data_IF_066668679949
#
_entry.id   IF_066668679949
#
_cell.length_a   1.000
_cell.length_b   1.000
_cell.length_c   1.000
_cell.angle_alpha   90.00
_cell.angle_beta   90.00
_cell.angle_gamma   90.00
#
_symmetry.space_group_name_H-M   'P 1'
#
loop_
_entity.id
_entity.type
_entity.pdbx_description
1 polymer ?
#
# COMPACT_ATOMS: atom_id res chain seq x y z
N UNK A 1 -30.74 15.97 -17.43
CA UNK A 1 -29.50 15.90 -17.09
C UNK A 1 -29.11 14.64 -16.91
N UNK A 2 -28.24 13.89 -17.98
CA UNK A 2 -27.87 12.35 -18.13
C UNK A 2 -26.47 12.37 -17.53
N UNK A 3 -27.13 12.00 -16.36
CA UNK A 3 -25.87 11.57 -15.18
C UNK A 3 -25.37 10.36 -15.70
N UNK A 4 -24.00 10.32 -16.37
CA UNK A 4 -23.06 9.03 -16.76
C UNK A 4 -23.37 7.85 -15.23
N UNK A 5 -23.95 7.08 -15.43
CA UNK A 5 -23.71 6.20 -14.20
C UNK A 5 -22.50 5.57 -13.84
N UNK A 6 -22.02 5.30 -12.50
CA UNK A 6 -21.21 5.33 -12.08
C UNK A 6 -20.82 3.75 -12.33
N UNK A 7 -19.67 3.19 -12.65
CA UNK A 7 -19.30 1.71 -13.41
C UNK A 7 -17.99 1.22 -12.55
N UNK A 8 -18.63 0.51 -11.34
CA UNK A 8 -17.67 -0.55 -10.33
C UNK A 8 -17.19 -1.73 -10.95
N UNK A 9 -15.82 -1.87 -10.82
CA UNK A 9 -15.60 -3.02 -11.39
C UNK A 9 -14.37 -3.66 -10.23
N UNK A 10 -14.52 -4.99 -9.76
CA UNK A 10 -13.20 -5.54 -9.20
C UNK A 10 -12.67 -6.59 -10.12
N UNK A 11 -11.58 -7.10 -9.58
CA UNK A 11 -10.59 -8.15 -9.92
C UNK A 11 -11.46 -9.79 -10.27
N UNK A 12 -12.64 -9.93 -9.57
CA UNK A 12 -13.29 -11.05 -9.54
C UNK A 12 -14.72 -10.60 -10.30
N UNK A 13 -14.95 -9.65 -11.00
CA UNK A 13 -16.16 -9.25 -12.10
C UNK A 13 -15.60 -10.10 -13.84
N UNK A 14 -16.62 -10.56 -13.69
CA UNK A 14 -16.46 -11.32 -15.12
C UNK A 14 -16.11 -10.45 -16.25
N UNK A 15 -14.97 -11.24 -16.84
CA UNK A 15 -13.86 -10.49 -17.68
C UNK A 15 -12.79 -10.00 -17.18
N UNK A 16 -12.93 -9.95 -16.21
CA UNK A 16 -11.72 -8.87 -15.52
C UNK A 16 -10.60 -9.60 -14.99
N UNK A 17 -10.06 -10.09 -14.28
CA UNK A 17 -9.18 -10.75 -13.64
C UNK A 17 -7.81 -10.01 -13.83
N UNK A 18 -6.96 -11.49 -14.09
CA UNK A 18 -5.73 -10.86 -14.01
C UNK A 18 -5.00 -11.46 -16.16
N UNK A 19 -4.27 -10.69 -16.00
CA UNK A 19 -3.52 -10.20 -17.69
C UNK A 19 -2.64 -11.10 -17.44
N UNK A 20 -1.71 -11.80 -18.28
CA UNK A 20 -0.58 -13.11 -18.42
C UNK A 20 0.42 -12.34 -18.93
N UNK A 21 0.09 -11.33 -19.50
CA UNK A 21 1.00 -10.56 -20.62
C UNK A 21 1.95 -9.55 -18.94
N UNK A 22 1.57 -8.61 -18.21
CA UNK A 22 2.12 -7.92 -17.54
C UNK A 22 2.21 -8.57 -16.18
N UNK A 23 3.29 -8.86 -15.56
CA UNK A 23 3.65 -9.92 -14.28
C UNK A 23 4.78 -8.96 -13.89
N UNK A 24 4.95 -9.11 -12.39
CA UNK A 24 6.31 -9.15 -11.72
C UNK A 24 6.88 -10.40 -11.14
N UNK A 25 8.18 -10.34 -11.42
CA UNK A 25 8.85 -11.52 -11.03
C UNK A 25 10.09 -11.21 -10.24
N UNK A 26 10.25 -11.98 -8.63
CA UNK A 26 11.32 -11.60 -8.15
C UNK A 26 12.75 -11.86 -8.98
N UNK A 27 13.63 -11.48 -8.71
CA UNK A 27 14.80 -11.33 -9.14
C UNK A 27 16.09 -12.63 -8.93
N UNK A 28 15.28 -12.84 -7.47
CA UNK A 28 16.03 -13.98 -6.49
C UNK A 28 15.54 -14.87 -5.99
N UNK A 29 16.34 -15.90 -5.28
CA UNK A 29 15.49 -17.04 -4.50
C UNK A 29 15.17 -16.36 -3.23
N UNK A 30 14.10 -15.45 -3.59
CA UNK A 30 13.44 -14.94 -2.02
C UNK A 30 12.58 -16.08 -2.15
N UNK A 31 12.63 -16.30 -0.63
CA UNK A 31 12.19 -17.75 0.07
C UNK A 31 10.60 -17.25 0.32
N UNK A 32 9.85 -17.54 -0.66
CA UNK A 32 8.30 -17.45 -0.51
C UNK A 32 7.76 -18.58 -0.37
N UNK A 33 6.67 -18.33 0.70
CA UNK A 33 5.66 -19.22 0.63
C UNK A 33 5.01 -20.10 -0.69
N UNK A 34 5.73 -21.00 -0.80
CA UNK A 34 5.50 -21.93 -2.43
C UNK A 34 3.77 -22.52 -1.63
N UNK A 35 2.76 -21.63 -2.22
CA UNK A 35 1.44 -22.72 -1.75
C UNK A 35 1.45 -23.44 -3.54
N UNK A 36 2.17 -22.67 -4.46
CA UNK A 36 1.62 -23.48 -6.28
C UNK A 36 3.10 -23.30 -6.49
N UNK A 37 3.89 -22.90 -6.40
CA UNK A 37 5.28 -22.89 -7.59
C UNK A 37 4.89 -21.98 -7.81
N UNK A 38 4.55 -21.06 -8.33
CA UNK A 38 4.36 -19.90 -9.19
C UNK A 38 5.24 -18.13 -8.73
N UNK A 39 6.02 -18.39 -9.21
CA UNK A 39 6.86 -17.09 -8.86
C UNK A 39 6.97 -15.86 -9.43
N UNK A 40 5.43 -15.84 -10.42
CA UNK A 40 5.06 -14.55 -10.86
C UNK A 40 3.73 -14.28 -10.17
N UNK A 41 3.26 -12.64 -9.89
CA UNK A 41 2.42 -11.70 -10.02
C UNK A 41 1.98 -11.09 -10.65
N UNK A 42 1.06 -11.37 -11.36
CA UNK A 42 0.13 -11.13 -12.50
C UNK A 42 -0.66 -9.45 -12.10
N UNK A 43 -0.52 -8.70 -13.02
CA UNK A 43 -1.19 -7.13 -13.11
C UNK A 43 -3.15 -7.52 -13.02
N UNK A 44 -3.63 -6.85 -12.34
CA UNK A 44 -4.80 -6.63 -12.83
C UNK A 44 -5.79 -6.31 -14.11
N UNK A 45 -6.34 -6.87 -14.79
CA UNK A 45 -6.65 -6.35 -16.25
C UNK A 45 -7.39 -4.82 -15.90
N UNK A 46 -7.89 -4.45 -15.17
CA UNK A 46 -8.30 -2.88 -14.41
C UNK A 46 -6.91 -2.19 -14.74
N UNK A 47 -6.08 -2.38 -14.11
CA UNK A 47 -4.51 -1.72 -14.34
C UNK A 47 -4.33 -0.73 -16.00
N UNK A 48 -4.08 -2.96 -16.39
CA UNK A 48 -3.42 -3.14 -17.70
C UNK A 48 -4.35 -2.36 -18.95
N UNK A 49 -5.86 -2.20 -18.40
CA UNK A 49 -6.23 -2.12 -19.76
C UNK A 49 -7.70 -1.28 -19.80
N UNK A 50 -7.52 -1.23 -18.35
CA UNK A 50 -9.03 -0.12 -18.57
C UNK A 50 -8.59 1.22 -17.53
N UNK A 51 -8.04 1.50 -16.79
CA UNK A 51 -7.37 2.81 -16.01
C UNK A 51 -6.52 3.20 -16.54
N UNK A 52 -6.55 4.83 -16.82
CA UNK A 52 -5.92 5.34 -17.47
C UNK A 52 -5.73 6.19 -16.37
N UNK A 53 -6.12 7.01 -15.34
CA UNK A 53 -5.55 7.50 -14.20
C UNK A 53 -5.94 6.33 -12.96
N UNK A 54 -5.53 6.75 -12.00
CA UNK A 54 -5.34 6.10 -10.57
C UNK A 54 -5.43 7.51 -9.64
N UNK A 55 -6.58 6.85 -8.61
CA UNK A 55 -6.53 7.35 -7.66
C UNK A 55 -6.55 6.69 -6.64
N UNK A 56 -5.00 7.04 -5.63
CA UNK A 56 -5.48 5.58 -4.82
C UNK A 56 -6.16 6.34 -3.32
N UNK A 57 -6.95 5.36 -2.81
CA UNK A 57 -7.68 5.74 -1.27
C UNK A 57 -7.41 4.37 -0.38
N UNK A 58 -6.25 4.71 0.43
CA UNK A 58 -6.01 3.55 1.67
C UNK A 58 -6.38 4.44 2.88
N UNK A 59 -6.48 2.63 3.30
CA UNK A 59 -7.01 3.57 4.99
C UNK A 59 -5.82 3.07 5.91
N UNK A 60 -5.26 4.19 6.62
CA UNK A 60 -4.45 4.43 7.58
C UNK A 60 -4.45 3.52 9.24
N UNK A 61 -3.72 2.38 8.53
CA UNK A 61 -3.37 1.32 9.66
C UNK A 61 -2.08 0.47 9.68
N UNK A 62 -2.09 0.21 10.95
CA UNK A 62 -1.28 -1.04 11.32
C UNK A 62 -1.21 -2.32 10.74
N UNK A 63 -0.22 -3.31 10.36
CA UNK A 63 0.16 -4.22 10.02
C UNK A 63 1.08 -5.04 10.58
N UNK A 64 0.66 -6.35 10.89
CA UNK A 64 1.95 -7.68 12.21
C UNK A 64 2.99 -7.72 10.79
N UNK A 65 3.58 -8.10 9.47
CA UNK A 65 3.79 -8.33 8.29
C UNK A 65 4.82 -7.03 8.47
N UNK A 66 4.46 -6.16 7.72
CA UNK A 66 4.99 -4.55 7.08
C UNK A 66 5.22 -3.67 7.76
N UNK A 67 4.82 -3.52 8.94
CA UNK A 67 4.46 -2.55 9.85
C UNK A 67 3.27 -1.31 10.04
N UNK A 68 3.25 -1.37 8.48
CA UNK A 68 1.68 -0.50 8.31
C UNK A 68 1.16 -0.94 6.93
N UNK A 69 0.23 -0.24 6.54
CA UNK A 69 -0.20 -0.52 4.92
C UNK A 69 -1.07 1.12 4.65
N UNK A 70 -0.12 1.60 3.96
CA UNK A 70 -0.74 2.28 3.72
C UNK A 70 -1.05 2.34 1.97
N UNK A 71 0.04 3.85 1.33
CA UNK A 71 -0.63 4.04 -0.20
C UNK A 71 0.07 2.86 -0.64
N UNK A 72 1.55 2.83 -0.05
CA UNK A 72 2.50 1.75 -1.26
C UNK A 72 2.26 0.35 -1.62
N UNK A 73 1.87 -0.40 0.02
CA UNK A 73 0.84 -1.92 -0.05
C UNK A 73 0.04 -1.79 -0.80
N UNK A 74 -1.40 -0.75 -0.56
CA UNK A 74 -2.47 -0.46 -0.62
C UNK A 74 -2.49 -0.82 -2.32
N UNK A 75 -1.59 -0.20 -3.21
CA UNK A 75 -1.77 -0.29 -4.60
C UNK A 75 -0.77 -1.03 -5.29
N UNK A 76 0.06 -1.51 -4.57
CA UNK A 76 1.26 -2.77 -5.01
C UNK A 76 0.31 -3.50 -5.07
N UNK A 77 -0.14 -4.26 -3.52
CA UNK A 77 -0.83 -5.62 -3.43
C UNK A 77 -1.99 -5.66 -3.83
N UNK A 78 -2.90 -4.58 -4.19
CA UNK A 78 -4.28 -4.58 -4.31
C UNK A 78 -4.13 -4.39 -6.18
N UNK A 79 -3.08 -4.34 -6.71
CA UNK A 79 -2.94 -4.58 -7.85
C UNK A 79 -2.33 -5.67 -8.57
N UNK A 80 -2.06 -6.82 -8.10
CA UNK A 80 -1.79 -8.45 -8.28
C UNK A 80 -2.32 -9.27 -7.79
N UNK A 81 -1.89 -10.53 -8.16
CA UNK A 81 -2.62 -11.58 -7.92
C UNK A 81 -1.41 -12.35 -6.84
N UNK A 82 -1.24 -13.60 -6.60
CA UNK A 82 -0.11 -14.35 -5.44
C UNK A 82 0.65 -13.65 -4.41
N UNK A 83 0.15 -12.80 -4.24
CA UNK A 83 0.55 -11.98 -3.09
C UNK A 83 1.32 -12.31 -1.54
N UNK A 84 0.77 -13.36 -1.04
CA UNK A 84 0.43 -14.51 -0.02
C UNK A 84 1.79 -15.08 -0.03
N UNK A 85 2.99 -15.03 -0.89
CA UNK A 85 4.28 -15.17 -1.25
C UNK A 85 4.97 -14.23 -0.74
N UNK A 86 4.90 -13.09 -0.59
CA UNK A 86 5.52 -11.79 -0.15
C UNK A 86 5.76 -11.87 1.22
N UNK A 87 4.42 -12.84 2.38
CA UNK A 87 4.43 -12.49 3.12
C UNK A 87 5.06 -13.30 4.68
N UNK A 88 6.30 -13.50 4.17
CA UNK A 88 7.56 -13.83 5.28
C UNK A 88 8.51 -13.72 5.31
N UNK A 89 9.13 -13.98 7.06
CA UNK A 89 10.20 -13.07 7.55
C UNK A 89 11.71 -14.12 6.90
N UNK A 90 12.75 -13.49 6.38
CA UNK A 90 13.09 -12.02 7.29
C UNK A 90 12.49 -10.46 6.24
N UNK A 91 12.02 -11.07 5.15
CA UNK A 91 11.97 -9.82 4.11
C UNK A 91 10.38 -8.84 4.26
N UNK A 92 9.77 -9.18 5.30
CA UNK A 92 8.62 -8.99 5.34
C UNK A 92 7.44 -7.91 4.56
N UNK A 93 7.51 -8.35 2.81
CA UNK A 93 7.25 -7.79 1.83
C UNK A 93 8.08 -7.17 1.33
N UNK A 94 9.12 -6.34 1.84
CA UNK A 94 10.53 -5.70 0.97
C UNK A 94 11.20 -6.50 -0.07
N UNK A 95 11.47 -6.46 -1.27
CA UNK A 95 10.87 -5.15 -1.86
C UNK A 95 10.03 -5.12 -2.73
N UNK A 96 9.20 -6.25 -2.68
CA UNK A 96 8.18 -6.39 -3.51
C UNK A 96 6.79 -5.39 -3.92
N UNK A 97 7.19 -4.67 -2.73
CA UNK A 97 5.88 -3.41 -2.36
C UNK A 97 6.12 -2.41 -3.64
N UNK A 98 7.71 -2.01 -3.23
CA UNK A 98 8.48 -1.12 -4.00
C UNK A 98 8.60 -1.28 -5.44
N UNK A 99 9.06 -2.20 -5.77
CA UNK A 99 9.30 -3.21 -7.11
C UNK A 99 7.81 -2.94 -7.76
N UNK A 100 7.18 -3.92 -7.35
CA UNK A 100 5.15 -3.76 -8.11
C UNK A 100 4.67 -2.70 -7.95
N UNK A 101 4.91 -1.78 -7.14
CA UNK A 101 4.78 0.13 -7.67
C UNK A 101 5.34 0.61 -8.17
N UNK A 102 6.81 0.73 -8.53
CA UNK A 102 7.67 1.02 -9.53
C UNK A 102 7.20 1.00 -10.81
N UNK A 103 6.50 -0.09 -11.39
CA UNK A 103 5.85 -0.42 -12.49
C UNK A 103 5.19 0.41 -13.25
N UNK A 104 5.50 0.80 -14.69
CA UNK A 104 4.82 1.77 -14.99
C UNK A 104 3.47 1.47 -15.11
N UNK A 105 2.69 0.46 -15.45
CA UNK A 105 1.14 0.29 -14.81
C UNK A 105 0.62 1.22 -13.67
N UNK A 106 1.37 1.34 -12.89
CA UNK A 106 0.86 2.00 -11.49
C UNK A 106 1.96 3.67 -11.76
N UNK A 107 2.48 3.62 -11.16
CA UNK A 107 3.26 4.76 -11.25
C UNK A 107 2.98 6.08 -12.67
N UNK A 108 2.96 5.44 -13.60
CA UNK A 108 2.85 6.42 -14.79
C UNK A 108 1.30 7.06 -14.64
N UNK A 109 0.05 6.14 -14.21
CA UNK A 109 -1.45 6.35 -14.04
C UNK A 109 -1.72 7.07 -12.85
N UNK A 110 -0.73 6.64 -11.59
CA UNK A 110 -0.68 7.47 -10.03
C UNK A 110 -0.68 9.23 -10.57
N UNK A 111 -2.08 9.41 -10.15
CA UNK A 111 -1.82 11.08 -9.66
C UNK A 111 -2.53 11.74 -8.62
N UNK A 112 -2.69 11.12 -7.18
CA UNK A 112 -3.21 11.45 -6.56
C UNK A 112 -3.70 10.12 -5.32
N UNK A 113 -2.49 10.22 -4.09
CA UNK A 113 -3.25 9.70 -2.77
C UNK A 113 -4.09 10.29 -1.93
N UNK A 114 -4.80 9.19 -1.05
CA UNK A 114 -5.78 9.86 -0.20
C UNK A 114 -5.86 8.79 0.95
N UNK A 115 -5.37 9.17 1.69
CA UNK A 115 -5.55 8.23 2.68
C UNK A 115 -6.74 8.62 4.29
N UNK A 116 -7.15 7.60 3.86
CA UNK A 116 -8.40 7.59 5.28
C UNK A 116 -8.10 7.27 6.35
N UNK A 117 -7.66 8.87 7.46
CA UNK A 117 -7.60 8.14 9.12
C UNK A 117 -8.17 9.17 9.77
N UNK A 118 -9.64 8.99 9.46
CA UNK A 118 -10.81 9.27 10.22
C UNK A 118 -10.74 8.47 11.29
N UNK A 119 -10.65 6.97 11.45
CA UNK A 119 -10.17 6.22 12.02
C UNK A 119 -9.48 5.23 11.80
N UNK A 120 -8.04 5.48 12.08
CA UNK A 120 -6.93 4.60 12.30
C UNK A 120 -6.83 3.11 13.32
N UNK A 121 -5.89 2.45 12.87
CA UNK A 121 -5.48 0.94 13.73
C UNK A 121 -4.24 0.85 13.97
N UNK A 122 -3.92 0.50 15.30
CA UNK A 122 -2.34 0.83 15.60
C UNK A 122 -2.09 -0.75 15.90
N UNK A 123 -2.87 -1.85 16.16
CA UNK A 123 -2.40 -2.86 16.14
C UNK A 123 -3.20 -4.04 15.53
N UNK A 124 -3.06 -5.71 15.75
CA UNK A 124 -3.82 -6.43 14.81
C UNK A 124 -4.14 -6.51 13.48
N UNK A 125 -3.66 -5.91 12.72
CA UNK A 125 -3.73 -5.31 11.36
C UNK A 125 -2.92 -6.60 10.74
N UNK A 126 -3.36 -6.89 9.54
CA UNK A 126 -5.03 -6.42 8.67
C UNK A 126 -6.19 -6.44 8.81
N UNK A 127 -6.17 -7.26 9.81
CA UNK A 127 -7.76 -7.88 10.32
C UNK A 127 -8.26 -6.90 10.99
N UNK A 128 -9.45 -6.56 10.90
CA UNK A 128 -10.02 -5.16 11.81
C UNK A 128 -10.60 -5.49 13.52
N UNK A 129 -9.62 -5.43 14.29
CA UNK A 129 -9.68 -5.45 15.67
C UNK A 129 -10.68 -3.82 16.35
N UNK A 130 -11.72 -3.76 16.91
CA UNK A 130 -12.19 -2.53 17.48
C UNK A 130 -11.36 -2.02 18.73
N UNK A 131 -11.11 -3.05 19.58
CA UNK A 131 -9.78 -2.45 20.26
C UNK A 131 -8.65 -1.67 19.82
N UNK A 132 -8.20 -1.87 19.08
CA UNK A 132 -7.21 -1.38 18.42
C UNK A 132 -7.24 -0.31 17.49
N UNK A 133 -8.61 0.12 17.24
CA UNK A 133 -9.12 1.39 16.48
C UNK A 133 -9.16 2.56 17.08
N UNK A 134 -8.74 3.55 16.95
CA UNK A 134 -8.92 5.03 17.30
C UNK A 134 -9.39 6.29 16.41
N UNK A 135 -10.03 6.88 16.91
CA UNK A 135 -10.34 8.59 16.29
C UNK A 135 -9.04 9.22 15.82
N UNK A 136 -7.98 9.16 14.58
CA UNK A 136 -7.31 9.75 14.44
C UNK A 136 -7.95 11.11 13.90
N UNK A 137 -9.08 11.24 12.91
CA UNK A 137 -10.17 12.38 12.72
C UNK A 137 -9.07 13.33 11.93
N UNK A 138 -8.25 12.86 10.88
CA UNK A 138 -7.30 13.25 9.90
C UNK A 138 -7.29 12.58 8.47
N UNK A 139 -7.17 13.50 7.02
CA UNK A 139 -7.14 12.95 5.98
C UNK A 139 -5.98 13.25 5.34
N UNK A 140 -5.53 12.55 4.67
CA UNK A 140 -3.63 13.09 4.20
C UNK A 140 -3.73 13.25 2.85
N UNK A 141 -3.67 13.64 1.95
CA UNK A 141 -3.30 13.39 0.81
C UNK A 141 -1.82 13.91 0.24
N UNK A 142 -1.62 13.65 -0.85
CA UNK A 142 -0.21 13.93 -1.38
C UNK A 142 -0.15 12.93 -2.66
N UNK A 143 0.82 13.59 -3.82
CA UNK A 143 1.25 13.03 -5.17
C UNK A 143 2.59 12.08 -4.71
N UNK A 144 2.90 12.40 -3.20
CA UNK A 144 4.50 11.23 -2.79
C UNK A 144 3.73 10.50 -2.44
N UNK A 145 3.70 8.67 -2.14
CA UNK A 145 3.20 8.13 -1.54
C UNK A 145 3.99 7.53 -0.23
N UNK A 146 5.60 7.36 -0.53
CA UNK A 146 6.29 6.94 0.24
C UNK A 146 6.34 8.51 1.81
N UNK A 147 5.84 8.84 1.70
CA UNK A 147 5.83 10.45 2.59
C UNK A 147 4.72 10.13 3.56
N UNK A 148 3.63 9.83 3.10
CA UNK A 148 2.52 8.99 3.21
C UNK A 148 2.18 8.49 4.21
N UNK A 149 3.47 6.99 3.56
CA UNK A 149 3.68 6.05 4.45
C UNK A 149 4.29 6.37 5.72
N UNK A 150 5.60 7.10 5.67
CA UNK A 150 6.12 7.42 6.56
C UNK A 150 5.18 8.13 7.76
N UNK A 151 4.47 9.22 7.68
CA UNK A 151 3.61 9.66 8.24
C UNK A 151 2.57 8.64 8.84
N UNK A 152 2.09 7.82 8.12
CA UNK A 152 1.42 6.79 8.91
C UNK A 152 2.16 5.80 10.15
N UNK A 153 3.69 5.42 9.42
CA UNK A 153 4.65 4.74 9.96
C UNK A 153 4.75 5.34 11.43
N UNK A 154 5.07 6.61 11.52
CA UNK A 154 5.33 7.45 12.71
C UNK A 154 4.03 7.92 14.04
N UNK A 155 3.24 8.12 13.10
CA UNK A 155 1.88 8.09 13.92
C UNK A 155 1.30 7.20 14.66
N UNK A 156 1.74 5.49 13.76
CA UNK A 156 0.94 4.10 14.67
C UNK A 156 2.34 4.10 15.54
N UNK A 157 3.72 4.47 15.27
CA UNK A 157 4.62 4.52 16.31
C UNK A 157 4.82 4.75 17.34
N UNK A 158 3.98 6.28 17.35
CA UNK A 158 3.75 7.51 18.80
C UNK A 158 2.10 6.36 19.17
N UNK A 159 1.03 6.45 18.74
CA UNK A 159 -0.13 5.63 19.50
C UNK A 159 0.39 4.18 19.83
N UNK A 160 1.52 3.31 19.40
CA UNK A 160 1.75 2.04 19.71
C UNK A 160 2.57 2.38 21.11
N UNK A 161 3.36 3.60 21.37
CA UNK A 161 4.26 3.88 22.98
C UNK A 161 3.00 4.27 23.61
N UNK A 162 2.36 4.97 22.96
CA UNK A 162 1.57 5.01 24.17
C UNK A 162 0.46 4.18 24.89
N UNK A 163 0.14 3.14 23.96
CA UNK A 163 -0.66 2.01 24.83
C UNK A 163 0.56 0.60 24.88
N UNK A 164 1.65 1.43 25.23
CA UNK A 164 2.94 0.24 25.83
C UNK A 164 3.67 -0.87 25.18
N UNK A 165 2.89 -0.21 23.72
CA UNK A 165 3.68 -1.48 22.20
C UNK A 165 4.92 -1.22 21.91
N UNK A 166 5.23 -2.56 21.61
CA UNK A 166 6.31 -2.22 20.58
C UNK A 166 6.03 -1.82 19.49
N UNK A 167 7.31 -0.84 19.02
CA UNK A 167 7.04 0.12 17.56
C UNK A 167 7.76 -1.10 16.79
N UNK A 168 6.95 -0.65 15.14
CA UNK A 168 6.74 -1.40 14.37
C UNK A 168 7.67 -1.14 12.69
N UNK A 169 8.01 -0.07 13.16
CA UNK A 169 9.18 0.54 12.15
C UNK A 169 10.38 -0.61 11.30
N UNK A 170 11.04 -1.21 12.35
CA UNK A 170 11.57 -2.33 11.71
C UNK A 170 11.37 -3.72 10.82
N UNK A 171 9.86 -3.30 10.76
CA UNK A 171 9.11 -4.33 10.34
C UNK A 171 8.93 -3.27 8.21
N UNK A 172 8.45 -2.05 8.69
CA UNK A 172 8.22 -1.20 7.76
C UNK A 172 9.37 -1.01 6.50
N UNK A 173 10.00 -2.03 6.11
CA UNK A 173 11.23 -1.98 5.43
C UNK A 173 10.76 -1.46 3.91
N UNK A 174 10.21 -1.65 3.52
CA UNK A 174 9.74 -0.87 1.99
C UNK A 174 9.45 0.28 1.73
N UNK A 175 9.32 1.11 2.63
CA UNK A 175 9.05 2.42 2.74
C UNK A 175 10.46 2.79 1.92
N UNK A 176 11.57 2.72 2.91
CA UNK A 176 12.94 2.76 2.91
C UNK A 176 13.20 2.35 1.43
N UNK A 177 12.98 1.30 0.80
CA UNK A 177 13.15 0.64 -0.57
C UNK A 177 12.52 1.26 -1.61
N UNK A 178 11.20 1.92 -1.78
CA UNK A 178 10.43 3.11 -2.33
C UNK A 178 11.19 4.19 -2.06
N UNK A 179 12.14 4.81 -1.56
CA UNK A 179 12.64 5.83 -1.48
C UNK A 179 14.33 5.59 -2.52
N UNK A 180 15.10 4.50 -2.49
CA UNK A 180 15.57 4.03 -2.92
C UNK A 180 15.68 3.94 -4.33
N UNK A 181 14.48 3.71 -4.62
CA UNK A 181 13.76 3.42 -6.86
C UNK A 181 12.72 4.56 -6.63
N UNK A 182 13.31 5.90 -5.84
CA UNK A 182 13.08 7.24 -6.75
C UNK A 182 11.36 7.22 -6.42
N UNK A 183 10.64 6.86 -5.69
CA UNK A 183 9.08 6.66 -6.10
C UNK A 183 8.36 8.07 -4.80
N UNK A 184 9.07 8.32 -4.51
CA UNK A 184 8.88 9.63 -3.22
C UNK A 184 10.02 9.80 -2.18
N UNK A 185 10.05 10.43 -1.18
CA UNK A 185 10.45 10.85 -0.27
C UNK A 185 10.00 10.38 1.30
N UNK A 186 10.94 9.62 1.98
CA UNK A 186 10.58 9.18 3.48
C UNK A 186 10.96 10.51 4.72
N UNK A 187 11.92 11.59 3.76
CA UNK A 187 12.30 12.62 4.71
C UNK A 187 11.16 13.75 5.00
N UNK A 188 10.47 13.77 6.43
CA UNK A 188 9.69 14.67 6.28
C UNK A 188 10.39 16.45 6.10
N UNK A 189 11.42 16.48 6.42
CA UNK A 189 12.02 17.79 6.41
C UNK A 189 11.93 18.07 4.87
N UNK A 190 11.78 17.44 3.97
CA UNK A 190 11.49 17.90 2.45
C UNK A 190 10.31 17.81 1.81
N UNK A 191 9.40 17.52 2.91
CA UNK A 191 7.63 18.24 2.79
C UNK A 191 7.68 19.26 2.98
N UNK A 192 6.45 19.83 2.02
CA UNK A 192 6.33 21.07 2.87
C UNK A 192 4.40 20.72 3.07
N UNK A 193 4.02 20.81 4.51
CA UNK A 193 2.72 20.09 4.88
C UNK A 193 1.62 21.80 5.45
N UNK A 194 0.65 21.47 4.64
CA UNK A 194 -0.42 22.32 4.55
C UNK A 194 -1.42 21.58 5.73
N UNK A 195 -1.60 22.23 6.48
CA UNK A 195 -3.12 21.62 7.39
C UNK A 195 -4.27 22.23 7.36
N UNK A 196 -5.33 21.60 6.45
CA UNK A 196 -6.38 22.60 6.92
C UNK A 196 -7.42 21.90 7.91
N UNK A 197 -8.33 22.91 8.40
CA UNK A 197 -9.17 22.90 9.72
C UNK A 197 -10.83 23.03 8.83
N UNK A 198 -11.85 22.34 8.90
CA UNK A 198 -12.85 21.92 8.29
C UNK A 198 -13.91 22.19 9.06
#
# INVERSE_FOLDING_TARGET
KGGKELQCFATDSEGIGYGPKVFYETKEDIPTRREDGKQQSFYSRILTQLATVIINVPVFKHHGITGVSGCLKNLAFGSVNNTNRFHSNPLNCDPAISEIFAHTVIKDKLILNIVDGLYASFNGGPIYDANAVWKQGKILASVDPVILDQIILDTIDEKRKAEELEVVRSLAKYIRSANRVELGTNDLDKADFQEVTV
#
